data_IF_385258591517
#
_entry.id   IF_385258591517
#
_cell.length_a   1.000
_cell.length_b   1.000
_cell.length_c   1.000
_cell.angle_alpha   90.00
_cell.angle_beta   90.00
_cell.angle_gamma   90.00
#
_symmetry.space_group_name_H-M   'P 1'
#
loop_
_entity.id
_entity.type
_entity.pdbx_description
1 polymer ?
#
# COMPACT_ATOMS: atom_id res chain seq x y z
N UNK A 1 -13.85 -0.12 -4.04
CA UNK A 1 -12.96 0.03 -5.00
C UNK A 1 -13.48 -1.14 -6.48
N UNK A 2 -12.66 -2.15 -6.36
CA UNK A 2 -13.02 -2.96 -7.22
C UNK A 2 -14.58 -3.79 -7.89
N UNK A 3 -15.60 -3.54 -6.36
CA UNK A 3 -16.54 -3.76 -6.74
C UNK A 3 -17.30 -2.43 -7.55
N UNK A 4 -16.98 -0.94 -7.19
CA UNK A 4 -17.45 -0.20 -7.78
C UNK A 4 -17.04 -0.22 -9.28
N UNK A 5 -15.75 -0.58 -9.01
CA UNK A 5 -15.64 -0.30 -11.14
C UNK A 5 -16.18 -1.62 -11.52
N UNK A 6 -16.48 -2.84 -11.20
CA UNK A 6 -16.77 -3.67 -12.24
C UNK A 6 -18.37 -3.30 -11.96
N UNK A 7 -19.47 -2.40 -10.92
CA UNK A 7 -20.61 -2.06 -11.20
C UNK A 7 -20.86 -0.57 -12.14
N UNK A 8 -19.92 0.32 -12.24
CA UNK A 8 -19.65 1.58 -13.70
C UNK A 8 -19.34 1.17 -14.30
N UNK A 9 -18.60 -0.13 -15.06
CA UNK A 9 -18.26 -0.24 -16.02
C UNK A 9 -19.17 -0.15 -17.24
N UNK A 10 -20.63 -0.40 -16.96
CA UNK A 10 -21.54 -0.20 -18.53
C UNK A 10 -21.37 0.98 -18.42
N UNK A 11 -21.55 1.95 -17.35
CA UNK A 11 -21.76 3.71 -17.85
C UNK A 11 -20.63 3.85 -18.11
N UNK A 12 -19.60 3.14 -17.87
CA UNK A 12 -17.73 3.62 -18.41
C UNK A 12 -17.71 3.54 -19.51
N UNK A 13 -18.17 2.24 -19.97
CA UNK A 13 -18.69 2.04 -21.51
C UNK A 13 -19.99 2.60 -22.51
N UNK A 14 -20.39 2.95 -21.98
CA UNK A 14 -21.18 4.30 -22.48
C UNK A 14 -20.97 5.70 -22.40
N UNK A 15 -20.38 6.35 -21.86
CA UNK A 15 -19.48 7.44 -21.68
C UNK A 15 -18.33 7.34 -22.70
N UNK A 16 -17.80 6.42 -22.61
CA UNK A 16 -16.41 5.66 -23.92
C UNK A 16 -17.21 6.15 -25.35
N UNK A 17 -18.52 5.77 -25.64
CA UNK A 17 -19.11 5.84 -26.48
C UNK A 17 -19.61 6.97 -26.71
N UNK A 18 -20.22 7.60 -25.88
CA UNK A 18 -20.52 9.09 -26.25
C UNK A 18 -19.13 10.02 -26.17
N UNK A 19 -18.64 9.87 -25.56
CA UNK A 19 -17.41 10.83 -25.75
C UNK A 19 -16.94 11.16 -27.26
N UNK A 20 -16.82 11.75 -27.65
CA UNK A 20 -16.68 12.08 -29.37
C UNK A 20 -15.09 12.42 -29.38
N UNK A 21 -14.63 11.79 -30.14
CA UNK A 21 -12.67 12.14 -30.93
C UNK A 21 -12.91 13.59 -31.47
N UNK A 22 -12.07 14.63 -31.06
CA UNK A 22 -11.54 15.97 -31.68
C UNK A 22 -10.10 15.88 -31.40
N UNK A 23 -9.31 16.19 -33.11
CA UNK A 23 -10.60 16.49 -34.39
C UNK A 23 -10.71 15.27 -34.13
N UNK A 24 -12.32 15.06 -35.48
CA UNK A 24 -12.12 13.97 -35.85
C UNK A 24 -11.25 13.39 -36.83
N UNK A 25 -10.70 12.04 -36.22
CA UNK A 25 -9.94 11.29 -37.17
C UNK A 25 -9.66 11.00 -38.67
N UNK A 26 -8.75 11.46 -39.48
CA UNK A 26 -9.16 11.11 -40.83
C UNK A 26 -9.29 9.75 -41.10
N UNK A 27 -9.36 9.35 -40.46
CA UNK A 27 -9.70 7.64 -40.64
C UNK A 27 -11.08 7.49 -40.09
N UNK A 28 -11.95 7.26 -41.00
CA UNK A 28 -13.22 7.02 -41.20
C UNK A 28 -13.90 6.19 -40.28
N UNK A 29 -13.20 5.38 -39.52
CA UNK A 29 -13.68 4.05 -38.31
C UNK A 29 -13.87 4.80 -37.36
N UNK A 30 -13.12 5.86 -36.49
CA UNK A 30 -13.09 6.07 -35.30
C UNK A 30 -13.74 7.59 -35.12
N UNK A 31 -14.91 7.64 -34.00
CA UNK A 31 -15.49 8.84 -34.14
C UNK A 31 -15.73 9.21 -32.74
N UNK A 32 -15.82 8.04 -32.02
CA UNK A 32 -15.37 8.24 -30.00
C UNK A 32 -14.84 7.48 -29.36
N UNK A 33 -14.06 7.69 -28.25
CA UNK A 33 -13.19 6.93 -27.31
C UNK A 33 -13.09 5.74 -27.32
N UNK A 34 -14.67 5.24 -27.71
CA UNK A 34 -14.77 3.78 -27.67
C UNK A 34 -14.37 2.72 -28.93
N UNK A 35 -14.18 3.94 -29.99
CA UNK A 35 -13.60 3.17 -31.19
C UNK A 35 -12.89 3.31 -31.14
N UNK A 36 -12.00 2.95 -30.04
CA UNK A 36 -10.18 2.96 -30.09
C UNK A 36 -10.02 1.77 -29.54
N UNK A 37 -11.22 0.81 -29.20
CA UNK A 37 -11.39 -0.16 -27.99
C UNK A 37 -12.15 -1.03 -29.36
N UNK A 38 -12.89 -0.46 -30.07
CA UNK A 38 -13.42 -1.69 -31.25
C UNK A 38 -12.58 -2.31 -32.59
N UNK A 39 -11.20 -2.40 -32.53
CA UNK A 39 -10.47 -3.72 -33.14
C UNK A 39 -10.40 -5.24 -32.27
N UNK A 40 -10.40 -4.84 -30.91
CA UNK A 40 -10.13 -6.32 -30.26
C UNK A 40 -10.99 -6.57 -29.48
N UNK A 41 -12.00 -5.78 -29.07
CA UNK A 41 -13.49 -6.32 -28.48
C UNK A 41 -12.94 -6.51 -27.01
N UNK A 42 -11.72 -6.26 -26.74
CA UNK A 42 -11.46 -6.98 -25.51
C UNK A 42 -11.52 -6.58 -23.95
N UNK A 43 -12.52 -5.47 -23.28
CA UNK A 43 -12.98 -4.85 -22.67
C UNK A 43 -14.13 -5.85 -22.09
N UNK A 44 -14.89 -6.02 -22.93
CA UNK A 44 -15.73 -7.41 -22.13
C UNK A 44 -15.19 -8.87 -21.51
N UNK A 45 -14.11 -9.27 -22.27
CA UNK A 45 -13.60 -10.63 -21.94
C UNK A 45 -12.81 -10.04 -20.41
N UNK A 46 -12.22 -8.99 -20.25
CA UNK A 46 -11.35 -8.29 -19.12
C UNK A 46 -12.74 -8.51 -18.48
N UNK A 47 -13.60 -7.61 -18.76
CA UNK A 47 -14.82 -7.64 -17.57
C UNK A 47 -14.81 -8.40 -16.79
N UNK A 48 -15.34 -9.73 -18.01
CA UNK A 48 -15.95 -10.81 -17.61
C UNK A 48 -15.07 -11.70 -16.19
N UNK A 49 -13.24 -12.06 -17.02
CA UNK A 49 -12.65 -12.06 -16.14
C UNK A 49 -12.42 -11.53 -14.77
N UNK A 50 -12.01 -10.30 -14.40
CA UNK A 50 -12.41 -9.62 -13.38
C UNK A 50 -13.17 -9.62 -13.10
N UNK A 51 -14.84 -9.85 -12.86
CA UNK A 51 -15.64 -10.36 -12.48
C UNK A 51 -15.54 -11.84 -11.45
N UNK A 52 -15.22 -12.95 -12.10
CA UNK A 52 -14.91 -14.12 -11.71
C UNK A 52 -13.91 -14.43 -10.95
N UNK A 53 -12.68 -13.81 -11.14
CA UNK A 53 -11.34 -13.52 -10.28
C UNK A 53 -11.48 -12.69 -8.89
N UNK A 54 -12.52 -11.68 -9.28
CA UNK A 54 -13.45 -10.96 -7.66
C UNK A 54 -13.99 -11.69 -6.91
N UNK A 55 -15.30 -12.65 -7.56
CA UNK A 55 -16.14 -13.73 -6.69
C UNK A 55 -15.52 -14.52 -6.29
N UNK A 56 -14.69 -15.67 -6.62
CA UNK A 56 -12.99 -16.19 -6.55
C UNK A 56 -12.82 -15.95 -4.95
N UNK A 57 -11.77 -14.39 -5.11
CA UNK A 57 -11.60 -13.74 -4.08
C UNK A 57 -12.44 -13.24 -3.21
N UNK A 58 -13.54 -12.58 -3.44
CA UNK A 58 -14.41 -12.79 -2.02
C UNK A 58 -14.96 -13.91 -1.52
N UNK A 59 -14.96 -15.24 -2.15
CA UNK A 59 -15.27 -16.25 -1.42
C UNK A 59 -14.12 -17.10 -0.38
N UNK A 60 -12.58 -16.57 -1.29
CA UNK A 60 -11.32 -16.80 -0.59
C UNK A 60 -11.47 -16.29 0.95
N UNK A 61 -12.18 -14.78 1.05
CA UNK A 61 -11.66 -13.45 2.08
C UNK A 61 -12.86 -14.03 3.03
N UNK A 62 -13.89 -14.77 2.58
CA UNK A 62 -15.14 -15.14 3.33
C UNK A 62 -14.62 -16.54 3.99
N UNK A 63 -13.76 -17.53 3.57
CA UNK A 63 -13.08 -18.48 3.97
C UNK A 63 -12.30 -18.02 4.92
N UNK A 64 -11.29 -17.17 4.63
CA UNK A 64 -10.66 -16.71 5.54
C UNK A 64 -10.82 -15.77 6.10
N UNK A 65 -11.77 -15.19 6.70
CA UNK A 65 -12.27 -14.38 8.31
C UNK A 65 -13.02 -15.80 8.48
N UNK A 66 -13.95 -16.58 8.56
CA UNK A 66 -14.49 -17.71 8.99
C UNK A 66 -13.21 -18.21 10.02
N UNK A 67 -12.16 -18.86 9.20
CA UNK A 67 -11.15 -19.67 9.95
C UNK A 67 -10.52 -18.84 10.92
N UNK A 68 -9.84 -17.23 10.35
CA UNK A 68 -9.97 -16.43 11.52
C UNK A 68 -10.54 -16.24 12.49
N UNK A 69 -11.82 -16.21 12.49
CA UNK A 69 -12.74 -16.49 13.37
C UNK A 69 -13.07 -17.14 14.63
N UNK A 70 -12.87 -18.39 13.68
CA UNK A 70 -12.79 -19.74 14.67
C UNK A 70 -11.40 -20.00 15.17
N UNK A 71 -9.92 -19.71 14.83
CA UNK A 71 -9.01 -19.16 15.23
C UNK A 71 -8.81 -18.51 16.92
N UNK A 72 -9.37 -17.17 16.36
CA UNK A 72 -9.72 -16.35 17.90
C UNK A 72 -10.44 -16.65 18.73
N UNK A 73 -11.76 -17.28 18.44
CA UNK A 73 -12.95 -17.54 19.64
C UNK A 73 -12.23 -18.78 20.21
N UNK A 74 -11.03 -19.81 19.25
CA UNK A 74 -10.76 -21.13 20.11
C UNK A 74 -9.37 -20.32 21.12
N UNK A 75 -8.57 -19.47 20.46
CA UNK A 75 -7.61 -19.22 21.36
C UNK A 75 -8.04 -17.80 22.56
N UNK A 76 -8.94 -17.21 22.29
CA UNK A 76 -10.45 -16.56 23.53
C UNK A 76 -10.78 -17.82 24.45
N UNK A 77 -10.98 -18.97 24.06
CA UNK A 77 -11.66 -19.84 24.90
C UNK A 77 -10.72 -20.38 25.74
N UNK A 78 -9.41 -20.44 25.09
CA UNK A 78 -8.50 -21.01 26.18
C UNK A 78 -7.78 -20.40 27.20
N UNK A 79 -7.54 -18.69 26.97
CA UNK A 79 -7.33 -17.87 27.60
C UNK A 79 -8.19 -17.91 28.74
N UNK A 80 -9.32 -17.64 28.65
CA UNK A 80 -10.40 -17.83 29.70
C UNK A 80 -10.31 -19.02 30.77
N UNK A 81 -9.98 -20.09 30.34
CA UNK A 81 -9.61 -21.36 31.25
C UNK A 81 -8.60 -21.46 32.11
N UNK A 82 -9.09 -21.27 33.28
CA UNK A 82 -8.94 -21.18 34.51
C UNK A 82 -7.31 -22.19 34.92
N UNK A 83 -6.60 -21.83 35.17
CA UNK A 83 -5.12 -22.43 35.52
C UNK A 83 -5.53 -23.58 36.14
N UNK A 84 -5.08 -25.38 35.95
CA UNK A 84 -4.68 -25.75 36.90
C UNK A 84 -4.58 -25.67 38.15
N UNK A 85 -4.96 -25.06 39.44
CA UNK A 85 -4.87 -24.89 40.34
C UNK A 85 -3.97 -26.01 41.61
N UNK A 86 -2.45 -25.41 41.15
CA UNK A 86 -1.46 -25.57 42.01
C UNK A 86 -1.66 -25.84 43.31
N UNK A 87 -2.72 -24.55 43.93
CA UNK A 87 -2.67 -24.52 45.27
C UNK A 87 -2.74 -25.63 46.32
N UNK A 88 -3.58 -26.76 45.36
CA UNK A 88 -3.99 -27.86 46.43
C UNK A 88 -2.85 -28.71 46.73
N UNK A 89 -1.23 -28.43 45.86
CA UNK A 89 -0.63 -29.59 46.28
C UNK A 89 0.22 -28.63 48.01
N UNK A 90 -0.15 -27.56 47.86
CA UNK A 90 0.87 -27.12 49.13
C UNK A 90 0.71 -27.58 50.17
N UNK A 91 -0.82 -27.05 50.89
CA UNK A 91 -1.12 -27.57 52.56
C UNK A 91 -0.62 -29.45 52.61
N UNK A 92 -1.25 -30.11 51.05
CA UNK A 92 -0.40 -32.14 51.13
C UNK A 92 0.86 -31.96 51.51
N UNK A 93 1.69 -31.06 50.40
CA UNK A 93 2.76 -31.22 51.14
C UNK A 93 3.20 -30.79 52.29
N UNK A 94 2.98 -29.09 52.86
CA UNK A 94 3.19 -28.90 54.27
C UNK A 94 2.97 -30.62 55.37
N UNK A 95 1.84 -30.68 54.98
CA UNK A 95 0.79 -31.79 56.27
C UNK A 95 1.71 -32.88 55.64
N UNK A 96 2.48 -33.88 54.84
CA UNK A 96 3.49 -34.65 54.43
C UNK A 96 4.84 -34.77 55.17
N UNK A 97 5.30 -32.96 54.99
CA UNK A 97 6.32 -33.08 56.02
C UNK A 97 6.18 -32.72 57.07
N UNK A 98 5.18 -32.68 57.62
CA UNK A 98 5.35 -32.14 59.21
C UNK A 98 4.91 -33.49 59.76
N UNK A 99 4.40 -34.98 59.30
CA UNK A 99 4.08 -36.14 59.48
C UNK A 99 5.56 -36.48 59.35
N UNK A 100 6.30 -36.60 58.39
CA UNK A 100 7.81 -36.83 58.19
C UNK A 100 8.48 -36.72 59.76
N UNK A 101 8.47 -35.39 59.95
CA UNK A 101 9.20 -34.85 61.11
C UNK A 101 8.87 -35.43 62.56
N UNK A 102 7.73 -35.37 62.64
CA UNK A 102 6.78 -36.31 63.61
C UNK A 102 7.68 -37.75 63.62
N UNK A 103 7.11 -37.93 63.03
CA UNK A 103 8.16 -39.55 63.00
C UNK A 103 8.97 -39.78 63.05
N UNK A 104 10.30 -38.97 62.51
CA UNK A 104 11.41 -38.93 62.77
C UNK A 104 11.73 -38.57 64.33
N UNK A 105 11.33 -37.60 65.02
CA UNK A 105 11.40 -37.55 66.36
C UNK A 105 10.94 -38.71 66.97
N UNK A 106 9.88 -39.64 66.77
CA UNK A 106 9.62 -40.68 67.59
C UNK A 106 10.49 -41.44 67.41
N UNK A 107 11.08 -41.92 66.28
CA UNK A 107 12.04 -42.45 65.85
C UNK A 107 13.39 -42.33 67.00
N UNK A 108 13.75 -41.28 66.79
CA UNK A 108 14.84 -40.99 67.92
C UNK A 108 14.46 -41.29 69.13
N UNK A 109 13.44 -40.66 69.93
CA UNK A 109 12.71 -41.28 70.94
C UNK A 109 12.65 -42.68 71.41
N UNK A 110 12.55 -43.35 70.26
CA UNK A 110 12.73 -45.26 70.13
C UNK A 110 14.49 -45.43 70.72
N UNK A 111 15.00 -44.56 69.60
CA UNK A 111 16.67 -45.37 69.96
C UNK A 111 17.12 -44.36 71.23
N UNK A 112 16.92 -43.21 71.79
CA UNK A 112 17.07 -43.00 72.99
C UNK A 112 16.68 -43.48 74.07
N UNK A 113 15.19 -44.25 74.16
CA UNK A 113 15.27 -45.09 74.41
C UNK A 113 15.53 -46.74 74.88
N UNK A 114 16.20 -47.05 73.52
CA UNK A 114 16.63 -48.46 73.35
C UNK A 114 17.99 -48.05 74.62
N UNK A 115 18.81 -47.17 74.01
CA UNK A 115 20.08 -46.94 74.56
C UNK A 115 20.38 -46.70 75.67
N UNK A 116 19.10 -45.47 76.90
CA UNK A 116 18.88 -46.08 78.38
C UNK A 116 18.87 -47.45 78.75
N UNK A 117 17.87 -47.89 78.04
CA UNK A 117 17.67 -49.48 78.40
C UNK A 117 19.14 -50.35 78.08
N UNK A 118 19.93 -50.01 77.17
CA UNK A 118 20.85 -50.46 77.11
C UNK A 118 21.88 -50.82 78.28
N UNK A 119 22.10 -49.22 78.33
CA UNK A 119 22.81 -48.25 79.26
C UNK A 119 22.98 -48.78 80.70
N UNK A 120 21.24 -49.37 81.45
CA UNK A 120 20.34 -49.34 82.28
C UNK A 120 21.07 -51.48 82.95
N UNK A 121 21.20 -52.06 81.62
CA UNK A 121 21.41 -53.47 81.72
C UNK A 121 22.72 -53.98 81.87
N UNK A 122 23.52 -52.71 81.92
CA UNK A 122 25.19 -52.52 82.37
C UNK A 122 25.16 -52.29 83.72
N UNK A 123 24.30 -51.75 84.08
CA UNK A 123 24.68 -51.11 85.80
C UNK A 123 24.18 -51.96 86.21
N UNK A 124 24.85 -52.40 87.73
CA UNK A 124 24.41 -53.71 88.68
C UNK A 124 23.28 -53.35 89.32
N UNK A 125 22.60 -52.28 89.76
CA UNK A 125 21.54 -51.52 90.84
C UNK A 125 20.08 -51.21 89.57
N UNK A 126 19.43 -51.74 88.84
CA UNK A 126 18.84 -50.82 87.79
C UNK A 126 17.10 -51.37 88.43
N UNK A 127 16.81 -49.96 88.92
CA UNK A 127 15.16 -49.97 89.06
C UNK A 127 14.35 -50.24 88.11
N UNK A 128 13.55 -51.51 88.13
CA UNK A 128 12.50 -52.05 88.08
C UNK A 128 11.34 -51.13 87.57
N UNK A 129 11.42 -50.21 87.99
CA UNK A 129 10.30 -49.20 87.83
C UNK A 129 10.77 -48.29 86.34
N UNK A 130 11.94 -48.00 86.19
CA UNK A 130 12.40 -47.11 85.03
C UNK A 130 12.08 -48.01 83.74
N UNK A 131 12.53 -49.41 83.52
CA UNK A 131 11.85 -50.47 82.74
C UNK A 131 10.07 -50.33 82.56
N UNK A 132 9.22 -50.25 83.56
CA UNK A 132 8.23 -50.82 83.42
C UNK A 132 7.27 -48.78 83.01
N UNK A 133 7.88 -48.02 83.09
CA UNK A 133 7.67 -46.20 82.73
C UNK A 133 7.79 -46.53 81.03
N UNK A 134 9.36 -47.23 80.65
CA UNK A 134 9.68 -46.68 79.58
C UNK A 134 8.76 -47.50 78.39
N UNK A 135 7.87 -48.89 78.88
CA UNK A 135 7.53 -50.03 78.38
C UNK A 135 5.86 -49.36 78.36
N UNK A 136 5.60 -48.96 79.30
CA UNK A 136 4.51 -47.92 79.47
C UNK A 136 4.31 -46.57 78.22
N UNK A 137 5.13 -46.29 78.44
CA UNK A 137 5.29 -44.48 77.24
C UNK A 137 5.56 -45.60 75.88
N UNK A 138 6.29 -46.57 75.36
CA UNK A 138 6.63 -47.01 74.38
C UNK A 138 5.10 -47.92 73.85
N UNK A 139 4.30 -48.51 74.57
CA UNK A 139 3.07 -49.02 73.89
C UNK A 139 1.82 -48.16 74.32
N UNK A 140 1.68 -47.32 74.82
CA UNK A 140 0.59 -46.52 75.11
C UNK A 140 0.64 -45.02 74.03
N UNK A 141 1.88 -44.82 73.80
CA UNK A 141 2.20 -43.33 73.26
C UNK A 141 3.09 -43.46 72.15
N UNK A 142 4.15 -44.48 71.58
CA UNK A 142 5.29 -44.21 70.96
C UNK A 142 4.71 -45.14 70.01
N UNK A 143 4.12 -46.29 70.23
CA UNK A 143 3.56 -47.11 69.12
C UNK A 143 2.41 -46.98 68.29
N UNK A 144 1.60 -46.58 69.32
CA UNK A 144 0.40 -46.06 68.63
C UNK A 144 0.24 -44.49 67.71
N UNK A 145 1.34 -43.24 68.01
CA UNK A 145 1.46 -42.68 67.20
C UNK A 145 2.25 -43.18 65.83
N UNK A 146 3.11 -43.97 65.92
CA UNK A 146 3.86 -44.33 65.11
C UNK A 146 2.77 -45.03 63.67
N UNK A 147 2.28 -45.65 63.82
CA UNK A 147 0.84 -46.62 63.40
C UNK A 147 0.02 -45.46 63.12
N UNK A 148 -0.44 -44.46 63.46
CA UNK A 148 -1.52 -43.44 63.01
C UNK A 148 -0.49 -42.63 62.14
N UNK A 149 0.57 -41.97 62.31
CA UNK A 149 1.38 -41.05 61.41
C UNK A 149 1.53 -42.55 60.28
N UNK A 150 2.14 -43.21 60.06
CA UNK A 150 2.09 -44.37 58.83
C UNK A 150 1.07 -44.20 57.70
N UNK A 151 -0.38 -44.28 58.97
CA UNK A 151 -1.86 -44.57 58.16
C UNK A 151 -1.85 -43.43 57.37
N UNK A 152 -2.02 -42.23 58.14
CA UNK A 152 -2.36 -41.16 57.47
C UNK A 152 -1.30 -40.28 56.77
N UNK A 153 0.27 -40.78 56.22
CA UNK A 153 1.36 -40.65 55.17
C UNK A 153 0.60 -41.21 54.13
N UNK A 154 0.84 -42.76 54.07
CA UNK A 154 -0.58 -43.56 53.18
C UNK A 154 -1.75 -42.65 52.37
N UNK A 155 -2.13 -42.45 53.50
CA UNK A 155 -3.71 -41.60 52.98
C UNK A 155 -3.21 -40.08 52.18
N UNK A 156 -2.60 -39.34 52.57
CA UNK A 156 -2.08 -38.19 51.79
C UNK A 156 -0.85 -38.50 50.72
N UNK A 157 -0.56 -39.95 50.61
CA UNK A 157 0.16 -40.13 49.46
C UNK A 157 -0.71 -40.88 48.53
N UNK A 158 -2.16 -40.90 48.68
CA UNK A 158 -2.77 -41.55 47.24
C UNK A 158 -3.47 -40.28 46.98
N UNK A 159 -4.07 -39.30 48.18
CA UNK A 159 -4.60 -38.03 47.95
C UNK A 159 -3.67 -37.34 47.06
N UNK A 160 -2.59 -37.45 46.57
CA UNK A 160 -1.00 -36.84 46.04
C UNK A 160 -0.90 -37.51 44.70
N UNK A 161 -1.04 -38.55 44.80
CA UNK A 161 -1.40 -39.72 43.54
C UNK A 161 -2.37 -39.10 42.93
N UNK A 162 -3.74 -39.18 43.14
CA UNK A 162 -4.87 -38.81 42.29
C UNK A 162 -4.89 -37.09 41.69
N UNK A 163 -4.52 -36.47 42.75
CA UNK A 163 -4.83 -35.17 42.21
C UNK A 163 -3.32 -35.04 40.98
N UNK A 164 -2.32 -35.77 41.10
CA UNK A 164 -1.20 -35.73 40.20
C UNK A 164 -1.73 -36.37 38.99
N UNK A 165 -2.51 -37.16 38.46
CA UNK A 165 -3.47 -37.88 37.77
C UNK A 165 -4.46 -36.94 37.29
N UNK A 166 -5.28 -36.90 37.72
CA UNK A 166 -5.87 -35.24 37.35
C UNK A 166 -5.44 -33.94 36.58
N UNK A 167 -4.36 -33.44 37.15
CA UNK A 167 -3.84 -32.43 36.66
C UNK A 167 -3.15 -32.97 35.48
N UNK A 168 -2.36 -34.30 35.42
CA UNK A 168 -1.92 -34.63 34.60
C UNK A 168 -2.79 -34.54 33.10
N UNK A 169 -3.81 -35.25 33.52
CA UNK A 169 -5.01 -35.32 32.16
C UNK A 169 -5.38 -34.23 31.80
N UNK A 170 -5.81 -32.98 32.63
CA UNK A 170 -6.22 -31.98 32.16
C UNK A 170 -4.89 -31.15 31.44
N UNK A 171 -4.01 -31.11 32.03
CA UNK A 171 -2.64 -30.53 31.09
C UNK A 171 -2.45 -31.33 30.12
N UNK A 172 -2.78 -32.57 30.21
CA UNK A 172 -1.97 -33.37 28.89
C UNK A 172 -3.53 -32.95 27.66
N UNK A 173 -4.79 -32.58 28.16
CA UNK A 173 -5.76 -32.09 27.54
C UNK A 173 -5.20 -30.90 26.81
N UNK A 174 -5.18 -30.21 27.38
CA UNK A 174 -4.62 -28.75 27.66
C UNK A 174 -3.71 -28.67 26.17
N UNK A 175 -2.51 -29.07 26.36
CA UNK A 175 -1.70 -28.86 25.58
C UNK A 175 -2.21 -29.65 24.28
N UNK A 176 -2.59 -30.84 23.95
CA UNK A 176 -2.90 -31.16 22.46
C UNK A 176 -4.03 -30.41 21.87
N UNK A 177 -5.02 -29.30 23.09
CA UNK A 177 -5.91 -28.32 22.10
C UNK A 177 -4.88 -27.52 21.49
N UNK A 178 -4.34 -26.82 22.25
CA UNK A 178 -3.35 -25.82 22.09
C UNK A 178 -2.46 -26.22 21.13
N UNK A 179 -1.73 -27.24 20.27
CA UNK A 179 -1.67 -28.07 19.41
C UNK A 179 -2.21 -27.63 18.18
N UNK A 180 -3.50 -28.29 18.19
CA UNK A 180 -3.96 -28.31 17.15
C UNK A 180 -4.83 -27.01 16.99
N UNK A 181 -4.78 -26.17 17.88
CA UNK A 181 -5.00 -24.45 17.83
C UNK A 181 -3.90 -23.66 16.73
N UNK A 182 -2.50 -24.02 17.53
CA UNK A 182 -0.97 -23.82 16.54
C UNK A 182 -1.21 -24.49 15.27
N UNK A 183 -1.24 -25.69 15.41
CA UNK A 183 -2.04 -26.33 13.85
C UNK A 183 -2.53 -25.64 12.64
N UNK A 184 -3.75 -25.11 13.57
CA UNK A 184 -4.42 -24.28 12.73
C UNK A 184 -4.24 -22.57 12.21
N UNK A 185 -3.70 -22.09 13.29
CA UNK A 185 -2.78 -20.51 13.19
C UNK A 185 -1.54 -21.42 11.76
N UNK A 186 -0.83 -22.27 11.99
CA UNK A 186 0.32 -22.06 11.17
C UNK A 186 -0.46 -22.23 9.67
N UNK A 187 -1.54 -23.02 9.70
CA UNK A 187 -2.14 -23.24 8.22
C UNK A 187 -2.36 -21.86 7.69
N UNK A 188 -3.12 -21.40 8.12
CA UNK A 188 -3.84 -20.15 7.89
C UNK A 188 -2.36 -19.04 7.40
N UNK A 189 -0.86 -18.94 8.05
CA UNK A 189 0.31 -18.48 7.89
C UNK A 189 0.47 -18.80 6.77
N UNK A 190 0.75 -20.07 6.31
CA UNK A 190 1.22 -20.58 5.27
C UNK A 190 0.53 -20.14 4.56
N UNK A 191 -0.84 -20.18 4.21
CA UNK A 191 -1.89 -19.73 2.72
C UNK A 191 -1.67 -17.87 2.80
N UNK A 192 -1.43 -16.85 3.35
CA UNK A 192 -1.35 -15.61 3.60
C UNK A 192 -0.67 -15.08 2.12
N UNK A 193 0.90 -15.38 2.13
CA UNK A 193 1.42 -15.33 0.94
C UNK A 193 0.84 -15.56 -0.74
N UNK A 194 -0.15 -16.93 -0.22
CA UNK A 194 -0.63 -16.99 -1.57
C UNK A 194 -2.00 -15.87 -1.90
N UNK A 195 -2.36 -15.40 -1.16
CA UNK A 195 -3.24 -14.88 -1.02
C UNK A 195 -2.97 -13.13 -1.24
N UNK A 196 -2.40 -13.09 -0.96
CA UNK A 196 -1.18 -11.34 -1.27
C UNK A 196 -1.14 -11.37 -2.81
N UNK A 197 -0.43 -12.59 -3.03
CA UNK A 197 0.32 -13.01 -4.85
C UNK A 197 -1.44 -12.69 -5.97
N UNK A 198 -2.31 -13.39 -5.50
CA UNK A 198 -3.53 -13.44 -5.74
C UNK A 198 -4.09 -12.10 -6.03
N UNK A 199 -4.28 -11.57 -4.81
CA UNK A 199 -4.63 -10.02 -4.63
C UNK A 199 -4.28 -9.23 -5.62
N UNK A 200 -2.03 -9.17 -5.77
CA UNK A 200 -1.46 -8.14 -6.50
C UNK A 200 -1.74 -8.82 -7.99
N UNK A 201 -2.07 -9.91 -8.28
CA UNK A 201 -2.41 -10.29 -9.67
C UNK A 201 -4.00 -9.38 -10.24
N UNK A 202 -4.69 -9.21 -8.72
CA UNK A 202 -6.19 -8.99 -9.17
C UNK A 202 -6.05 -7.48 -9.46
N UNK A 203 -5.16 -6.89 -8.99
CA UNK A 203 -5.16 -5.41 -9.13
C UNK A 203 -4.04 -4.73 -10.21
N UNK A 204 -3.45 -5.83 -10.64
CA UNK A 204 -2.71 -5.67 -12.30
C UNK A 204 -4.06 -5.78 -13.37
N UNK A 205 -4.48 -7.38 -12.91
CA UNK A 205 -5.68 -7.02 -13.90
C UNK A 205 -6.86 -5.99 -14.03
N UNK A 206 -7.58 -5.39 -13.03
CA UNK A 206 -8.06 -4.52 -12.85
C UNK A 206 -7.90 -3.16 -13.32
N UNK A 207 -6.18 -2.85 -13.60
CA UNK A 207 -5.75 -1.75 -14.46
C UNK A 207 -6.43 -1.36 -15.64
N UNK A 208 -6.62 -2.60 -16.67
CA UNK A 208 -7.02 -2.78 -17.84
C UNK A 208 -8.91 -2.06 -17.85
N UNK A 209 -9.27 -2.38 -16.30
CA UNK A 209 -11.11 -1.56 -16.42
C UNK A 209 -10.62 -0.36 -15.63
N UNK A 210 -9.60 0.17 -14.92
CA UNK A 210 -9.22 1.26 -14.66
C UNK A 210 -8.67 2.88 -15.87
N UNK A 211 -7.92 1.72 -16.44
CA UNK A 211 -8.15 3.37 -17.88
C UNK A 211 -9.46 3.69 -18.40
N UNK A 212 -10.59 2.41 -18.97
CA UNK A 212 -12.36 2.51 -18.80
C UNK A 212 -12.45 3.40 -18.22
N UNK A 213 -12.56 3.57 -16.86
CA UNK A 213 -13.06 4.50 -15.60
C UNK A 213 -12.36 6.07 -15.90
N UNK A 214 -11.33 5.64 -16.27
CA UNK A 214 -10.36 7.51 -16.57
C UNK A 214 -10.02 7.97 -17.83
N UNK A 215 -9.98 6.78 -18.82
CA UNK A 215 -9.84 7.77 -20.30
C UNK A 215 -10.52 9.26 -20.64
N UNK A 216 -12.02 8.68 -20.36
CA UNK A 216 -13.25 10.18 -21.29
C UNK A 216 -12.46 11.12 -19.76
N UNK A 217 -12.82 11.01 -18.60
CA UNK A 217 -11.71 12.83 -18.27
C UNK A 217 -11.00 13.32 -18.85
N UNK A 218 -9.39 11.88 -18.84
CA UNK A 218 -8.09 12.59 -19.28
C UNK A 218 -7.72 12.75 -20.53
N UNK A 219 -8.87 12.26 -21.50
CA UNK A 219 -9.07 12.68 -22.84
C UNK A 219 -9.46 14.40 -22.92
N UNK A 220 -10.67 14.84 -22.23
CA UNK A 220 -11.08 16.28 -22.10
C UNK A 220 -9.94 17.08 -21.63
N UNK A 221 -8.98 16.69 -20.31
CA UNK A 221 -8.18 17.40 -19.97
C UNK A 221 -6.80 17.50 -20.93
N UNK A 222 -6.59 16.27 -21.86
CA UNK A 222 -5.66 16.78 -23.00
C UNK A 222 -5.52 17.70 -23.82
N UNK A 223 -6.77 17.78 -24.39
CA UNK A 223 -7.42 18.50 -25.35
C UNK A 223 -7.58 19.88 -25.14
N UNK A 224 -7.76 20.25 -23.70
CA UNK A 224 -7.54 21.30 -23.04
C UNK A 224 -6.44 22.20 -23.23
N UNK A 225 -5.32 21.08 -22.81
CA UNK A 225 -3.96 21.47 -22.81
C UNK A 225 -3.33 21.74 -24.38
N UNK A 226 -4.00 20.71 -25.22
CA UNK A 226 -3.63 21.45 -26.95
C UNK A 226 -4.12 22.83 -27.20
N UNK A 227 -5.49 23.05 -26.62
CA UNK A 227 -6.29 24.52 -26.76
C UNK A 227 -5.08 25.36 -26.01
N UNK A 228 -4.32 25.12 -25.07
CA UNK A 228 -3.57 25.98 -24.19
C UNK A 228 -2.32 26.31 -25.09
N UNK A 229 -1.76 25.08 -25.67
CA UNK A 229 -0.45 25.49 -26.26
C UNK A 229 -0.66 25.55 -27.42
N UNK A 230 -1.73 25.39 -28.06
CA UNK A 230 -1.92 26.62 -29.37
C UNK A 230 -2.11 28.13 -29.15
N UNK A 231 -2.83 28.60 -28.08
CA UNK A 231 -3.02 29.91 -27.61
C UNK A 231 -1.67 30.77 -27.31
N UNK A 232 -0.66 29.58 -26.28
CA UNK A 232 0.13 29.93 -26.77
C UNK A 232 1.17 30.59 -27.70
N UNK A 233 1.53 29.00 -28.36
CA UNK A 233 2.06 29.87 -29.91
C UNK A 233 1.56 31.07 -30.93
N UNK A 234 0.38 30.81 -30.62
CA UNK A 234 -0.34 32.04 -31.13
C UNK A 234 0.33 33.52 -30.40
N UNK A 235 0.14 33.26 -29.27
CA UNK A 235 1.33 34.47 -28.71
C UNK A 235 2.33 34.84 -28.88
N UNK A 236 2.82 34.01 -29.06
CA UNK A 236 4.41 34.33 -29.45
C UNK A 236 4.92 34.40 -30.75
N UNK A 237 3.80 33.82 -31.86
CA UNK A 237 3.70 34.44 -33.13
C UNK A 237 3.39 35.96 -33.12
N UNK A 238 2.51 36.25 -32.49
CA UNK A 238 2.23 37.62 -32.51
C UNK A 238 3.57 38.41 -31.95
N UNK A 239 4.30 38.35 -30.84
CA UNK A 239 5.47 38.77 -30.38
C UNK A 239 6.64 39.01 -31.56
N UNK A 240 6.46 37.66 -32.63
CA UNK A 240 7.76 37.66 -33.18
C UNK A 240 7.06 38.36 -34.64
N UNK A 241 6.13 39.11 -34.78
CA UNK A 241 5.27 39.89 -35.87
C UNK A 241 5.72 41.24 -35.56
N UNK A 242 5.52 41.66 -33.92
CA UNK A 242 6.19 42.84 -33.65
C UNK A 242 7.73 42.91 -33.74
N UNK A 243 8.66 41.82 -33.33
CA UNK A 243 10.06 42.06 -33.78
C UNK A 243 10.28 41.96 -35.09
N UNK A 244 9.34 41.15 -35.93
CA UNK A 244 9.82 41.91 -37.05
C UNK A 244 9.51 43.08 -38.08
N UNK A 245 8.92 43.73 -37.43
CA UNK A 245 8.39 45.26 -37.76
C UNK A 245 9.20 45.70 -36.87
N UNK A 246 9.41 45.65 -35.67
CA UNK A 246 10.99 46.64 -35.22
C UNK A 246 12.03 46.40 -36.16
N UNK A 247 12.45 45.40 -36.25
CA UNK A 247 13.69 44.33 -37.08
C UNK A 247 13.87 45.64 -38.61
N UNK A 248 12.64 45.20 -39.34
CA UNK A 248 12.15 45.57 -40.47
C UNK A 248 12.79 47.26 -40.77
N UNK A 249 12.22 47.61 -39.43
CA UNK A 249 12.75 49.48 -39.64
C UNK A 249 13.87 49.91 -39.44
N UNK A 250 14.60 48.88 -38.34
CA UNK A 250 16.09 49.14 -38.47
C UNK A 250 16.94 48.57 -39.38
N UNK A 251 16.24 47.60 -40.20
CA UNK A 251 17.28 46.95 -41.56
C UNK A 251 17.11 48.23 -42.49
N UNK A 252 15.87 48.52 -43.09
CA UNK A 252 15.71 49.86 -43.70
C UNK A 252 16.27 51.02 -43.20
N UNK A 253 16.75 51.33 -42.11
CA UNK A 253 17.61 52.45 -41.82
C UNK A 253 19.17 51.82 -42.03
N UNK A 254 19.45 51.05 -41.30
CA UNK A 254 21.21 50.50 -41.87
C UNK A 254 21.15 50.54 -43.25
N UNK A 255 20.41 49.51 -44.47
CA UNK A 255 20.21 49.64 -45.71
C UNK A 255 20.12 50.68 -46.56
N UNK A 256 19.54 52.08 -45.71
CA UNK A 256 19.56 53.52 -46.35
C UNK A 256 21.27 54.16 -46.14
N UNK A 257 21.67 53.81 -45.07
CA UNK A 257 23.46 54.27 -44.48
C UNK A 257 24.31 53.46 -45.67
N UNK A 258 23.75 52.04 -45.71
CA UNK A 258 25.45 51.46 -46.37
C UNK A 258 24.95 51.99 -47.63
N UNK A 259 23.69 52.21 -48.75
CA UNK A 259 23.80 53.02 -49.85
C UNK A 259 24.05 54.50 -49.66
N UNK A 260 24.53 55.21 -49.00
CA UNK A 260 24.48 56.52 -48.51
C UNK A 260 26.37 56.38 -48.80
N UNK A 261 26.85 55.51 -47.75
CA UNK A 261 27.74 55.12 -48.10
C UNK A 261 28.42 54.49 -49.04
N UNK A 262 27.74 53.77 -49.81
CA UNK A 262 28.15 53.28 -51.18
C UNK A 262 28.11 54.05 -52.24
N UNK A 263 27.54 55.37 -52.12
CA UNK A 263 27.36 56.05 -53.18
C UNK A 263 28.31 57.42 -53.33
N UNK A 264 28.75 57.63 -52.01
CA UNK A 264 29.95 58.67 -51.22
C UNK A 264 31.24 57.94 -51.07
N UNK A 265 31.10 56.88 -51.16
CA UNK A 265 33.04 56.41 -50.66
C UNK A 265 33.18 55.02 -51.90
N UNK A 266 31.94 54.45 -52.03
CA UNK A 266 31.68 53.18 -52.92
C UNK A 266 32.90 53.13 -54.46
N UNK A 267 33.01 54.48 -55.16
CA UNK A 267 33.77 54.60 -56.55
C UNK A 267 35.36 54.52 -55.91
N UNK A 268 35.91 54.54 -54.62
CA UNK A 268 37.02 54.50 -53.98
C UNK A 268 37.60 53.26 -53.30
N UNK A 269 36.69 52.07 -53.30
CA UNK A 269 36.61 51.13 -52.95
C UNK A 269 36.61 49.98 -53.80
N UNK A 270 37.66 49.53 -54.38
CA UNK A 270 37.87 48.66 -55.83
C UNK A 270 37.62 46.87 -55.32
N UNK A 271 36.60 46.47 -55.49
CA UNK A 271 36.36 45.37 -54.94
C UNK A 271 36.46 44.71 -53.77
N UNK A 272 36.42 43.74 -53.30
CA UNK A 272 35.88 42.92 -51.86
C UNK A 272 37.17 42.94 -51.00
N UNK A 273 37.91 44.58 -51.26
CA UNK A 273 38.83 44.38 -50.05
C UNK A 273 38.26 44.45 -48.26
N UNK A 274 37.34 44.39 -47.88
CA UNK A 274 36.41 44.10 -46.54
C UNK A 274 35.41 42.70 -46.92
N UNK A 275 36.31 41.56 -46.26
CA UNK A 275 35.00 40.75 -46.47
C UNK A 275 33.91 40.85 -45.46
N UNK A 276 32.57 40.43 -46.50
CA UNK A 276 31.29 40.61 -45.57
C UNK A 276 30.78 42.02 -45.93
N UNK A 277 31.68 42.82 -46.70
CA UNK A 277 30.94 44.22 -47.29
C UNK A 277 29.98 44.48 -48.07
N UNK A 278 29.80 43.58 -48.68
CA UNK A 278 28.28 43.13 -49.55
C UNK A 278 27.52 41.96 -49.51
N UNK A 279 27.28 41.32 -48.13
CA UNK A 279 26.39 40.74 -47.09
C UNK A 279 25.46 41.52 -47.20
N UNK A 280 24.30 40.36 -47.31
CA UNK A 280 23.15 41.25 -46.70
C UNK A 280 22.60 41.28 -45.49
N UNK A 281 21.90 41.55 -44.88
CA UNK A 281 21.49 41.82 -43.54
C UNK A 281 21.00 40.81 -42.60
N UNK A 282 21.84 39.98 -41.57
CA UNK A 282 21.11 38.87 -41.50
C UNK A 282 20.16 38.85 -40.24
N UNK A 283 19.33 40.15 -40.50
CA UNK A 283 17.80 39.96 -39.60
C UNK A 283 16.68 39.52 -40.25
N UNK A 284 16.78 39.83 -41.79
CA UNK A 284 15.91 38.94 -42.33
C UNK A 284 15.58 37.13 -42.41
N UNK A 285 16.76 36.52 -42.41
CA UNK A 285 17.09 35.10 -41.85
C UNK A 285 16.19 34.88 -40.83
N UNK A 286 16.91 35.54 -39.23
CA UNK A 286 16.70 35.13 -38.15
C UNK A 286 15.22 34.95 -37.91
N UNK A 287 14.31 36.23 -38.34
CA UNK A 287 13.01 36.04 -38.63
C UNK A 287 12.01 34.89 -39.41
N UNK A 288 12.47 34.41 -40.45
CA UNK A 288 12.33 33.57 -41.38
C UNK A 288 12.22 32.08 -40.58
N UNK A 289 13.19 32.03 -40.15
CA UNK A 289 13.62 30.81 -39.17
C UNK A 289 12.60 30.74 -37.67
N UNK A 290 12.37 31.42 -37.04
CA UNK A 290 11.63 31.11 -36.20
C UNK A 290 10.31 30.84 -36.44
N UNK A 291 9.96 31.61 -37.18
CA UNK A 291 8.96 31.76 -37.73
C UNK A 291 8.23 30.08 -38.09
N UNK A 292 9.40 29.64 -38.99
CA UNK A 292 9.22 28.22 -39.54
C UNK A 292 8.95 27.08 -38.31
N UNK A 293 10.11 27.55 -37.28
CA UNK A 293 9.64 26.23 -36.12
C UNK A 293 8.54 26.46 -34.97
N UNK A 294 7.79 28.10 -35.43
CA UNK A 294 6.60 27.65 -34.44
C UNK A 294 5.65 27.39 -35.26
N UNK A 295 5.49 27.56 -36.92
CA UNK A 295 4.48 26.79 -37.48
C UNK A 295 4.82 25.22 -37.40
N UNK A 296 5.54 25.16 -37.92
CA UNK A 296 5.91 23.13 -37.19
C UNK A 296 5.09 22.66 -36.26
N UNK A 297 5.84 23.29 -34.98
CA UNK A 297 5.15 22.98 -33.67
C UNK A 297 3.61 23.55 -33.71
N UNK A 298 3.43 24.21 -34.50
CA UNK A 298 1.25 23.99 -34.27
C UNK A 298 0.86 23.53 -35.33
N UNK A 299 1.48 22.94 -36.01
CA UNK A 299 1.12 21.66 -37.44
C UNK A 299 1.31 20.02 -36.48
N UNK A 300 1.66 20.21 -35.76
CA UNK A 300 1.99 18.80 -34.87
C UNK A 300 0.77 18.74 -34.11
N UNK A 301 0.05 19.94 -33.75
CA UNK A 301 -1.50 19.79 -32.80
C UNK A 301 -2.31 19.79 -33.61
N UNK A 302 -3.56 19.14 -32.87
CA UNK A 302 -4.64 19.45 -33.48
C UNK A 302 -5.81 20.44 -34.05
N UNK A 303 -5.71 21.19 -34.95
CA UNK A 303 -6.66 22.40 -35.16
C UNK A 303 -8.14 22.54 -34.15
N UNK A 304 -7.91 22.81 -32.71
CA UNK A 304 -8.80 23.12 -31.93
C UNK A 304 -8.69 24.51 -31.79
N UNK A 305 -9.12 25.12 -33.04
CA UNK A 305 -9.05 26.58 -32.75
C UNK A 305 -10.51 27.58 -32.90
N UNK A 306 -11.64 26.99 -32.80
CA UNK A 306 -12.59 27.54 -32.99
C UNK A 306 -12.90 27.44 -31.15
N UNK A 307 -13.34 28.96 -31.13
CA UNK A 307 -14.03 29.51 -29.64
C UNK A 307 -15.50 28.50 -29.72
N UNK A 308 -16.16 27.91 -30.30
CA UNK A 308 -17.47 27.16 -30.24
C UNK A 308 -16.93 25.49 -29.88
N UNK A 309 -15.96 25.16 -30.15
CA UNK A 309 -15.09 23.62 -30.39
C UNK A 309 -14.42 24.00 -28.77
N UNK A 310 -13.52 24.96 -28.28
CA UNK A 310 -13.23 25.14 -27.15
C UNK A 310 -13.97 25.47 -25.62
N UNK A 311 -15.54 26.27 -25.97
CA UNK A 311 -16.51 25.99 -25.30
C UNK A 311 -17.41 25.53 -24.97
N UNK A 312 -17.23 24.27 -25.82
CA UNK A 312 -18.11 22.88 -25.95
C UNK A 312 -17.50 21.59 -24.49
N UNK A 313 -16.02 22.09 -24.80
CA UNK A 313 -15.03 20.97 -23.86
C UNK A 313 -15.18 21.53 -22.63
N UNK A 314 -15.07 22.88 -22.39
CA UNK A 314 -14.96 23.62 -21.23
C UNK A 314 -16.45 23.36 -20.51
N UNK A 315 -17.69 23.28 -21.32
CA UNK A 315 -19.28 23.06 -21.00
C UNK A 315 -18.99 21.78 -20.05
N UNK A 316 -18.81 20.86 -21.20
CA UNK A 316 -18.90 19.02 -20.52
C UNK A 316 -18.05 19.05 -18.88
N UNK A 317 -17.02 20.01 -19.21
CA UNK A 317 -16.00 19.98 -17.92
C UNK A 317 -16.29 20.02 -16.65
N UNK A 318 -17.09 21.67 -17.09
CA UNK A 318 -17.73 22.52 -15.66
C UNK A 318 -18.80 21.76 -14.91
N UNK A 319 -20.00 20.82 -15.99
CA UNK A 319 -20.76 20.54 -15.83
C UNK A 319 -20.37 19.41 -14.84
N UNK A 320 -19.80 18.18 -15.15
CA UNK A 320 -19.51 17.44 -14.45
C UNK A 320 -18.63 17.40 -12.96
N UNK A 321 -17.73 18.54 -12.53
CA UNK A 321 -17.97 18.77 -11.14
C UNK A 321 -18.59 20.01 -10.73
N UNK A 322 -19.77 20.44 -10.95
CA UNK A 322 -20.33 21.77 -10.15
C UNK A 322 -19.36 22.94 -9.87
N UNK A 323 -18.31 22.66 -10.60
CA UNK A 323 -17.64 24.39 -10.80
C UNK A 323 -18.08 24.92 -11.81
N UNK A 324 -18.39 25.93 -11.02
CA UNK A 324 -18.80 27.71 -11.71
C UNK A 324 -17.65 27.63 -12.98
N UNK A 325 -17.81 28.98 -13.03
CA UNK A 325 -16.75 29.36 -14.64
C UNK A 325 -15.60 28.76 -14.53
N UNK A 326 -15.07 28.96 -15.57
CA UNK A 326 -13.75 27.97 -15.74
C UNK A 326 -12.95 28.64 -15.12
N UNK A 327 -11.84 27.67 -14.59
CA UNK A 327 -10.49 28.57 -13.77
C UNK A 327 -10.25 29.82 -14.61
N UNK A 328 -9.81 31.01 -14.20
CA UNK A 328 -9.10 31.87 -14.70
C UNK A 328 -7.14 31.32 -15.34
N UNK A 329 -7.15 30.33 -14.38
CA UNK A 329 -5.71 29.42 -14.98
C UNK A 329 -5.70 28.76 -16.19
N UNK A 330 -6.93 28.69 -16.84
CA UNK A 330 -6.71 28.01 -18.22
C UNK A 330 -7.06 28.71 -18.83
N UNK A 331 -7.86 29.76 -18.96
CA UNK A 331 -7.56 31.30 -20.09
C UNK A 331 -5.67 31.37 -20.46
N UNK A 332 -5.60 31.58 -20.97
CA UNK A 332 -3.99 32.21 -22.09
C UNK A 332 -3.81 33.28 -20.96
N UNK A 333 -2.78 33.28 -19.98
CA UNK A 333 -2.34 34.10 -19.39
C UNK A 333 -1.66 35.59 -20.49
N UNK A 334 -1.93 36.04 -19.97
CA UNK A 334 -1.27 37.71 -20.52
C UNK A 334 0.14 37.32 -20.97
N UNK A 335 0.82 37.90 -21.82
CA UNK A 335 2.31 37.66 -22.02
C UNK A 335 2.96 38.48 -20.66
N UNK A 336 2.64 39.50 -20.11
CA UNK A 336 2.67 39.90 -18.61
C UNK A 336 2.37 39.63 -18.06
N UNK A 337 1.31 38.43 -17.53
CA UNK A 337 1.61 37.60 -16.57
C UNK A 337 2.38 36.44 -16.63
N UNK A 338 2.78 36.15 -17.69
CA UNK A 338 3.86 34.92 -18.09
C UNK A 338 5.69 35.37 -17.37
N UNK A 339 5.07 36.88 -17.71
CA UNK A 339 6.51 37.21 -17.23
C UNK A 339 6.73 37.71 -16.13
N UNK A 340 5.55 37.94 -15.36
CA UNK A 340 5.43 38.21 -14.19
C UNK A 340 5.63 37.20 -13.29
N UNK A 341 5.16 35.50 -13.60
CA UNK A 341 4.89 34.60 -12.87
C UNK A 341 6.38 34.07 -12.61
N UNK A 342 7.54 35.12 -12.26
CA UNK A 342 8.62 34.43 -12.05
C UNK A 342 8.87 34.72 -10.08
N UNK A 343 7.72 34.77 -10.09
CA UNK A 343 7.39 35.53 -8.03
C UNK A 343 6.93 34.31 -7.53
N UNK A 344 6.17 33.45 -8.30
CA UNK A 344 5.38 32.27 -7.29
C UNK A 344 6.36 30.92 -7.27
N UNK A 345 6.27 30.30 -6.10
CA UNK A 345 7.04 29.09 -5.83
C UNK A 345 6.01 27.93 -6.39
N UNK A 346 6.99 27.04 -7.02
CA UNK A 346 5.95 26.19 -7.92
C UNK A 346 5.77 24.98 -6.93
N UNK A 347 5.90 25.37 -5.55
CA UNK A 347 4.80 24.54 -4.81
C UNK A 347 3.42 24.26 -4.04
N UNK A 348 2.98 25.41 -4.51
CA UNK A 348 1.61 25.71 -4.14
C UNK A 348 0.50 25.00 -5.09
N UNK A 349 0.82 25.05 -6.20
CA UNK A 349 0.26 24.94 -7.35
C UNK A 349 -0.22 23.13 -7.45
N UNK A 350 0.70 22.81 -6.99
CA UNK A 350 1.14 21.01 -7.17
C UNK A 350 0.07 20.57 -5.70
N UNK A 351 -0.18 21.60 -4.46
CA UNK A 351 -0.77 21.21 -3.52
C UNK A 351 -2.53 21.55 -3.62
N UNK A 352 -2.78 22.24 -4.67
CA UNK A 352 -4.09 22.55 -5.18
C UNK A 352 -5.10 21.50 -5.91
N UNK A 353 -4.17 20.47 -6.52
CA UNK A 353 -4.67 19.42 -7.29
C UNK A 353 -5.85 18.48 -6.35
N UNK A 354 -6.99 17.89 -6.67
CA UNK A 354 -7.54 16.81 -6.13
C UNK A 354 -6.48 15.82 -5.93
N UNK A 355 -7.23 15.40 -4.88
CA UNK A 355 -6.62 13.79 -4.21
C UNK A 355 -6.12 12.95 -5.10
N UNK A 356 -7.04 13.07 -6.27
CA UNK A 356 -7.39 11.41 -7.54
C UNK A 356 -6.32 12.12 -7.89
N UNK A 357 -6.02 12.97 -8.16
CA UNK A 357 -4.72 13.04 -9.13
C UNK A 357 -2.98 12.86 -8.40
N UNK A 358 -3.01 12.96 -7.35
CA UNK A 358 -1.91 12.99 -6.39
C UNK A 358 -1.37 10.92 -6.64
N UNK A 359 -2.04 10.37 -6.32
CA UNK A 359 -1.26 8.88 -6.86
C UNK A 359 -0.68 8.23 -7.59
N UNK A 360 -0.82 9.15 -9.10
CA UNK A 360 -0.20 8.19 -10.44
C UNK A 360 0.96 8.69 -10.11
N UNK A 361 1.78 8.02 -8.95
CA UNK A 361 3.03 7.34 -9.30
C UNK A 361 3.33 6.74 -10.08
N UNK A 362 3.84 7.07 -11.60
CA UNK A 362 4.57 5.84 -12.10
C UNK A 362 4.93 4.93 -11.91
N UNK A 363 4.58 3.92 -11.02
CA UNK A 363 5.68 2.47 -11.10
C UNK A 363 6.40 2.39 -12.01
N UNK A 364 7.43 2.80 -12.52
CA UNK A 364 8.57 2.00 -13.23
C UNK A 364 8.66 0.44 -13.59
N UNK A 365 7.79 -0.23 -13.86
CA UNK A 365 7.10 -1.69 -14.51
C UNK A 365 6.95 -1.53 -15.95
N UNK A 366 8.15 -2.06 -16.72
CA UNK A 366 7.72 -2.03 -18.15
C UNK A 366 6.42 -2.48 -18.55
N UNK A 367 5.54 -1.48 -18.73
CA UNK A 367 4.81 -2.04 -19.66
C UNK A 367 5.27 -2.92 -21.00
N UNK A 368 4.41 -4.31 -21.10
CA UNK A 368 5.23 -4.80 -22.28
C UNK A 368 4.60 -4.05 -23.65
N UNK A 369 5.74 -3.78 -24.82
CA UNK A 369 5.90 -3.39 -25.71
C UNK A 369 4.55 -3.59 -26.66
N UNK A 370 3.26 -3.89 -26.35
CA UNK A 370 2.00 -4.34 -27.04
C UNK A 370 1.13 -2.96 -27.28
N UNK A 371 1.97 -1.67 -27.25
CA UNK A 371 0.94 -0.40 -27.26
C UNK A 371 1.74 0.23 -28.41
N UNK A 372 2.42 -0.04 -29.04
CA UNK A 372 3.49 0.31 -30.60
C UNK A 372 2.93 -0.29 -31.45
N UNK A 373 1.50 1.27 -31.93
CA UNK A 373 0.32 1.00 -33.30
C UNK A 373 0.72 2.41 -33.10
N UNK A 374 1.73 3.36 -33.55
CA UNK A 374 1.79 4.47 -33.85
C UNK A 374 3.18 4.62 -34.76
N UNK A 375 4.12 3.92 -35.26
CA UNK A 375 4.87 3.83 -35.45
C UNK A 375 5.30 2.97 -36.86
N UNK A 376 4.32 3.31 -37.81
CA UNK A 376 4.77 2.69 -39.10
C UNK A 376 4.39 3.65 -39.77
N UNK A 377 4.60 4.65 -40.44
CA UNK A 377 5.26 5.31 -41.28
C UNK A 377 6.36 5.58 -42.25
N UNK A 378 6.31 4.61 -43.00
CA UNK A 378 7.47 4.42 -44.49
C UNK A 378 6.58 4.05 -45.50
N UNK A 379 6.19 4.73 -46.78
CA UNK A 379 7.14 5.37 -47.17
C UNK A 379 7.73 4.32 -47.85
#
# INVERSE_FOLDING_TARGET
QYESLLNSFTCDMEQLQGTPLYPAPHHKECRTLGDLFRSENQLGPWHEKCSKEWDKVRSIMAEVSSQLKEVKTCVEAERDLDSPSCESYEPLAVHAKDMVDQQRALAEQCASNFTMITQALEDPVTDISIFNELQQKFDTSIDIQLKRNHELLINTLKQFRDLKRQTWMDLSYRVRRIVQHQSKINSLKRKLPLYTKIMERLDHDFEHLRVCHHLPEAYKWSLLEVVRRRTFARLCMQQMSQYQETLSKMSAVELRERERFKEQYGRYIRGNIIPGFEEGLPCETMVLHLRTVLADYTSQLPPLDTPDQVTAIFRDLTWERGLGEPPESILPLTLEQYINTDAVDHEEEYAARPPALREVRPAAGRMDDSWRFLDSGES
#
